data_IF_209749020378
#
_entry.id   IF_209749020378
#
_cell.length_a   1.000
_cell.length_b   1.000
_cell.length_c   1.000
_cell.angle_alpha   90.00
_cell.angle_beta   90.00
_cell.angle_gamma   90.00
#
_symmetry.space_group_name_H-M   'P 1'
#
loop_
_entity.id
_entity.type
_entity.pdbx_description
1 polymer ?
#
# COMPACT_ATOMS: atom_id res chain seq x y z
N UNK A 1 -21.74 6.23 38.32
CA UNK A 1 -20.32 6.46 37.54
C UNK A 1 -19.61 5.02 37.93
N UNK A 2 -18.99 4.37 36.49
CA UNK A 2 -18.49 3.41 36.59
C UNK A 2 -17.33 4.07 35.20
N UNK A 3 -16.20 3.90 36.03
CA UNK A 3 -14.58 4.02 35.59
C UNK A 3 -15.22 3.90 33.82
N UNK A 4 -15.11 4.50 33.14
CA UNK A 4 -13.92 4.06 31.60
C UNK A 4 -13.01 4.37 31.76
N UNK A 5 -12.34 3.32 32.03
CA UNK A 5 -10.68 2.83 32.09
C UNK A 5 -10.13 2.78 30.47
N UNK A 6 -10.32 4.04 30.01
CA UNK A 6 -9.74 3.86 28.51
C UNK A 6 -8.14 3.08 28.58
N UNK A 7 -8.65 2.48 27.48
CA UNK A 7 -7.41 2.00 27.01
C UNK A 7 -6.76 2.00 25.77
N UNK A 8 -5.42 2.86 26.73
CA UNK A 8 -4.74 3.96 25.97
C UNK A 8 -4.08 2.88 24.45
N UNK A 9 -4.55 1.76 24.67
CA UNK A 9 -4.02 1.42 23.20
C UNK A 9 -4.65 1.23 22.10
N UNK A 10 -6.35 1.46 22.52
CA UNK A 10 -6.79 1.31 21.15
C UNK A 10 -7.53 2.34 20.44
N UNK A 11 -6.86 2.23 18.95
CA UNK A 11 -6.84 3.24 17.92
C UNK A 11 -6.65 3.29 16.51
N UNK A 12 -6.61 4.14 15.60
CA UNK A 12 -6.59 4.19 14.23
C UNK A 12 -4.97 4.91 13.94
N UNK A 13 -4.30 4.66 13.58
CA UNK A 13 -3.28 5.80 12.74
C UNK A 13 -4.08 6.90 11.88
N UNK A 14 -3.17 7.94 11.53
CA UNK A 14 -3.51 9.15 10.43
C UNK A 14 -3.52 8.64 9.17
N UNK A 15 -4.39 9.12 8.81
CA UNK A 15 -4.33 8.84 7.25
C UNK A 15 -2.80 9.32 6.38
N UNK A 16 -2.26 10.13 7.00
CA UNK A 16 -1.08 10.56 6.38
C UNK A 16 -0.12 9.08 6.50
N UNK A 17 0.05 8.25 7.44
CA UNK A 17 0.51 7.16 7.56
C UNK A 17 0.05 5.84 6.47
N UNK A 18 -1.08 6.25 6.12
CA UNK A 18 -1.40 5.22 5.11
C UNK A 18 -0.63 5.56 3.97
N UNK A 19 -1.33 7.02 3.05
CA UNK A 19 -1.13 7.69 2.02
C UNK A 19 0.36 8.23 2.13
N UNK A 20 1.78 7.93 1.70
CA UNK A 20 2.95 8.29 1.55
C UNK A 20 3.57 8.51 0.30
N UNK A 21 3.46 9.67 -0.21
CA UNK A 21 4.25 9.67 -1.22
C UNK A 21 5.92 9.71 -1.64
N UNK A 22 6.49 8.97 -2.31
CA UNK A 22 7.96 8.07 -2.31
C UNK A 22 8.01 7.04 -2.83
N UNK A 23 9.50 6.92 -2.92
CA UNK A 23 10.10 6.29 -4.22
C UNK A 23 9.32 4.56 -4.04
N UNK A 24 9.28 3.87 -5.35
CA UNK A 24 8.93 2.41 -5.58
C UNK A 24 10.23 1.63 -5.13
N UNK A 25 10.75 0.51 -5.33
CA UNK A 25 9.51 -0.47 -5.91
C UNK A 25 8.42 -1.12 -4.84
N UNK A 26 8.85 -1.04 -3.44
CA UNK A 26 8.20 -1.59 -2.17
C UNK A 26 8.16 -0.83 -0.84
N UNK A 27 6.98 -0.70 -0.73
CA UNK A 27 7.26 0.35 0.52
C UNK A 27 7.70 -0.79 2.17
N UNK A 28 8.05 -1.72 1.63
CA UNK A 28 8.17 -2.65 3.22
C UNK A 28 10.16 -2.55 2.93
N UNK A 29 10.40 -3.10 1.16
CA UNK A 29 12.05 -3.33 1.25
C UNK A 29 12.53 -2.28 0.35
N UNK A 30 11.69 -0.96 0.40
CA UNK A 30 12.93 0.20 0.28
C UNK A 30 12.42 1.32 0.89
N UNK A 31 10.82 1.76 1.01
CA UNK A 31 11.29 3.06 1.45
C UNK A 31 10.69 2.93 3.00
N UNK A 32 10.55 1.49 4.14
CA UNK A 32 10.96 1.08 5.29
C UNK A 32 12.38 1.50 5.59
N UNK A 33 12.95 0.65 5.15
CA UNK A 33 14.54 0.78 5.03
C UNK A 33 15.09 2.11 4.73
N UNK A 34 14.76 3.24 4.30
CA UNK A 34 14.87 4.39 3.60
C UNK A 34 14.53 5.21 4.99
N UNK A 35 13.42 4.79 5.55
CA UNK A 35 12.61 5.63 7.07
C UNK A 35 13.63 5.27 7.98
N UNK A 36 14.03 4.12 7.91
CA UNK A 36 15.13 3.38 9.41
C UNK A 36 16.25 3.88 8.86
N UNK A 37 17.13 4.20 8.29
CA UNK A 37 18.24 4.72 7.96
C UNK A 37 18.25 5.91 8.02
N UNK A 38 17.45 6.93 7.42
CA UNK A 38 17.24 8.43 7.36
C UNK A 38 17.37 8.81 9.42
N UNK A 39 16.53 7.73 9.85
CA UNK A 39 16.09 7.92 11.81
C UNK A 39 17.53 7.56 12.33
N UNK A 40 18.41 6.79 11.67
CA UNK A 40 19.59 6.17 12.41
C UNK A 40 20.49 7.03 12.29
N UNK A 41 20.82 7.55 11.05
CA UNK A 41 21.54 8.95 10.67
C UNK A 41 21.05 10.01 11.16
N UNK A 42 20.18 10.27 11.76
CA UNK A 42 19.92 11.42 12.58
C UNK A 42 20.14 11.26 14.03
N UNK A 43 20.05 10.03 14.30
CA UNK A 43 20.07 9.53 15.76
C UNK A 43 21.95 9.58 15.87
N UNK A 44 22.46 9.55 14.63
CA UNK A 44 23.80 8.69 14.86
C UNK A 44 24.77 9.94 13.97
N UNK A 45 24.99 11.20 14.40
CA UNK A 45 25.61 12.48 13.10
C UNK A 45 27.57 12.11 13.21
N UNK A 46 27.69 11.32 14.65
CA UNK A 46 29.04 11.65 14.24
C UNK A 46 29.86 10.33 14.25
N UNK A 47 28.67 8.93 13.16
CA UNK A 47 29.60 8.24 12.95
C UNK A 47 30.08 7.80 11.43
N UNK A 48 31.14 7.69 11.14
CA UNK A 48 31.82 7.18 9.99
C UNK A 48 32.02 6.51 9.45
N UNK A 49 30.78 5.18 9.80
CA UNK A 49 30.66 4.18 8.93
C UNK A 49 29.49 3.88 9.38
N UNK A 50 28.81 2.83 8.67
CA UNK A 50 27.56 2.10 9.20
C UNK A 50 27.26 0.94 8.29
N UNK A 51 26.69 -0.12 9.07
CA UNK A 51 26.54 -1.23 8.59
C UNK A 51 24.92 -1.78 8.94
N UNK A 52 24.54 -2.38 7.95
CA UNK A 52 23.18 -3.20 7.66
C UNK A 52 22.95 -4.48 7.51
N UNK A 53 22.04 -5.00 8.42
CA UNK A 53 22.36 -6.85 8.52
C UNK A 53 20.76 -6.83 8.27
N UNK A 54 20.31 -7.72 7.06
CA UNK A 54 19.18 -7.96 6.53
C UNK A 54 18.49 -9.22 6.43
N UNK A 55 17.76 -9.50 6.78
CA UNK A 55 16.93 -11.23 7.51
C UNK A 55 15.78 -11.47 6.39
N UNK A 56 14.89 -12.58 6.69
CA UNK A 56 13.97 -13.13 6.50
C UNK A 56 13.78 -12.49 4.61
N UNK A 57 12.50 -12.20 4.87
CA UNK A 57 12.12 -11.27 3.07
C UNK A 57 12.94 -10.40 2.48
N UNK A 58 12.84 -9.51 3.29
CA UNK A 58 14.59 -8.06 3.04
C UNK A 58 15.94 -9.57 2.85
N UNK A 59 16.40 -9.92 3.33
CA UNK A 59 17.22 -10.73 2.94
C UNK A 59 17.02 -11.20 1.79
N UNK A 60 15.87 -12.14 1.26
CA UNK A 60 15.16 -13.06 0.12
C UNK A 60 15.14 -12.21 -0.90
N UNK A 61 14.45 -11.02 -0.78
CA UNK A 61 14.05 -10.94 -2.28
C UNK A 61 14.53 -8.88 -2.22
N UNK A 62 15.51 -8.98 -1.17
CA UNK A 62 16.17 -7.17 -0.80
C UNK A 62 16.78 -7.05 -2.29
N UNK A 63 17.41 -7.78 -2.61
CA UNK A 63 18.35 -7.67 -3.96
C UNK A 63 17.62 -6.83 -5.20
N UNK A 64 16.41 -8.31 -5.21
CA UNK A 64 15.33 -7.49 -6.38
C UNK A 64 14.52 -6.20 -6.22
N UNK A 65 14.43 -5.99 -4.79
CA UNK A 65 13.39 -4.64 -4.98
C UNK A 65 14.41 -3.54 -4.50
N UNK A 66 15.89 -3.75 -4.64
CA UNK A 66 16.50 -2.60 -4.44
C UNK A 66 17.35 -2.38 -3.50
N UNK A 67 17.11 -3.00 -2.17
CA UNK A 67 16.97 -2.45 -0.80
C UNK A 67 18.40 -2.40 -0.14
N UNK A 68 19.53 -2.83 -0.61
CA UNK A 68 20.88 -2.32 -0.21
C UNK A 68 21.55 -1.21 -0.98
N UNK A 69 20.69 -0.93 -2.59
CA UNK A 69 20.87 0.65 -2.78
C UNK A 69 19.89 1.48 -2.08
N UNK A 70 18.79 1.44 -2.01
CA UNK A 70 18.30 2.83 -0.64
C UNK A 70 19.12 2.80 0.36
N UNK A 71 19.47 1.89 0.82
CA UNK A 71 20.24 2.11 2.06
C UNK A 71 22.00 2.40 1.78
N UNK A 72 21.85 2.27 0.71
CA UNK A 72 23.66 2.90 0.60
C UNK A 72 23.19 4.31 -0.17
N UNK A 73 22.58 4.69 -0.69
CA UNK A 73 21.93 6.05 -1.19
C UNK A 73 21.54 6.89 -0.10
N UNK A 74 21.31 6.31 1.19
CA UNK A 74 20.18 7.11 2.11
C UNK A 74 21.41 7.20 3.00
N UNK A 75 22.37 6.38 3.19
CA UNK A 75 23.72 7.00 4.38
C UNK A 75 24.71 8.30 3.75
N UNK A 76 24.21 8.21 2.25
CA UNK A 76 25.12 9.24 1.09
C UNK A 76 26.57 8.61 0.83
N UNK A 77 27.25 9.82 1.38
CA UNK A 77 28.74 9.74 1.03
C UNK A 77 29.79 8.93 2.51
N UNK A 78 28.50 8.68 3.62
CA UNK A 78 29.52 7.66 4.81
C UNK A 78 29.61 6.32 4.13
N UNK A 79 30.67 5.36 4.10
CA UNK A 79 30.17 3.78 4.13
C UNK A 79 29.48 3.29 4.87
N UNK A 80 28.55 2.57 3.81
CA UNK A 80 27.84 1.05 4.39
C UNK A 80 27.80 0.27 3.89
N UNK A 81 28.03 -0.92 4.49
CA UNK A 81 28.26 -2.32 4.60
C UNK A 81 26.67 -2.86 4.68
N UNK A 82 26.21 -3.79 3.49
CA UNK A 82 24.69 -4.17 3.64
C UNK A 82 24.92 -5.58 3.17
N UNK A 83 24.43 -6.52 4.32
CA UNK A 83 24.83 -7.82 4.28
C UNK A 83 23.59 -8.82 4.16
N UNK A 84 23.29 -9.74 3.46
CA UNK A 84 21.65 -10.87 3.30
C UNK A 84 21.46 -11.71 4.04
N UNK A 85 21.54 -11.89 5.44
CA UNK A 85 21.25 -12.99 6.28
C UNK A 85 20.14 -13.92 6.18
N UNK A 86 20.17 -14.76 5.04
CA UNK A 86 19.45 -16.07 4.86
C UNK A 86 19.32 -17.09 5.73
N UNK A 87 19.76 -17.45 5.99
CA UNK A 87 19.71 -18.35 7.19
C UNK A 87 19.31 -18.55 8.62
N UNK A 88 19.08 -17.22 9.08
CA UNK A 88 18.26 -16.88 10.71
C UNK A 88 16.85 -16.80 10.32
N UNK A 89 15.92 -17.97 11.10
CA UNK A 89 14.66 -17.98 11.00
C UNK A 89 13.78 -17.54 12.19
N UNK A 90 14.55 -17.53 13.18
CA UNK A 90 13.69 -16.96 14.67
C UNK A 90 13.86 -15.29 14.55
N UNK A 91 12.94 -14.97 13.88
CA UNK A 91 13.18 -13.18 13.50
C UNK A 91 11.41 -12.70 14.24
N UNK A 92 11.63 -11.56 14.99
CA UNK A 92 10.24 -11.22 15.20
C UNK A 92 9.08 -10.64 14.10
N UNK A 93 10.05 -10.47 12.77
CA UNK A 93 8.89 -10.05 11.59
C UNK A 93 9.40 -10.25 10.47
N UNK A 94 8.99 -10.69 9.19
CA UNK A 94 9.72 -11.29 8.22
C UNK A 94 10.46 -10.21 7.56
N UNK A 95 10.32 -8.91 7.83
CA UNK A 95 11.09 -7.57 7.15
C UNK A 95 11.95 -7.37 8.33
N UNK A 96 12.81 -7.81 9.34
CA UNK A 96 13.83 -7.22 10.08
C UNK A 96 15.39 -6.93 9.27
N UNK A 97 15.75 -5.54 9.95
CA UNK A 97 17.21 -5.44 9.91
C UNK A 97 17.98 -5.35 10.71
N UNK A 98 18.80 -5.29 11.16
CA UNK A 98 19.87 -4.73 12.30
C UNK A 98 20.51 -3.72 11.29
N UNK A 99 21.10 -2.44 11.94
CA UNK A 99 21.46 -1.33 11.76
C UNK A 99 22.41 -0.80 12.98
N UNK A 100 23.68 -0.81 12.82
CA UNK A 100 24.99 -0.63 13.18
C UNK A 100 25.38 0.73 12.77
N UNK A 101 26.28 1.61 13.80
CA UNK A 101 26.90 3.26 13.29
C UNK A 101 28.24 2.43 14.01
N UNK A 102 29.36 3.18 13.58
CA UNK A 102 30.87 2.87 14.03
C UNK A 102 31.13 4.19 13.98
N UNK A 103 31.87 4.77 14.70
CA UNK A 103 33.21 5.64 15.25
C UNK A 103 34.46 5.44 15.11
N UNK A 104 35.78 5.64 14.55
CA UNK A 104 37.19 4.89 14.91
C UNK A 104 37.60 3.63 14.68
N UNK A 105 36.28 2.91 14.03
CA UNK A 105 36.36 1.31 14.05
C UNK A 105 35.70 0.36 15.24
N UNK A 106 34.90 1.38 16.39
CA UNK A 106 34.12 0.91 17.56
C UNK A 106 32.71 1.17 17.03
N UNK A 107 31.97 -0.08 17.63
CA UNK A 107 30.71 0.36 17.56
C UNK A 107 30.17 1.24 18.71
N UNK A 108 29.38 2.41 18.00
CA UNK A 108 28.60 3.68 19.01
C UNK A 108 27.20 3.30 19.31
N UNK A 109 26.17 3.04 18.13
CA UNK A 109 25.08 2.24 18.56
C UNK A 109 24.57 1.32 17.31
N UNK A 110 24.01 0.82 17.92
CA UNK A 110 23.07 -0.46 17.29
C UNK A 110 21.62 -0.52 17.34
N UNK A 111 20.57 -0.68 16.64
CA UNK A 111 19.19 -1.21 16.43
C UNK A 111 18.62 -2.07 15.65
N UNK A 112 17.51 -2.36 16.56
CA UNK A 112 16.60 -3.59 15.26
C UNK A 112 15.59 -3.17 14.95
N UNK A 113 15.20 -3.25 13.50
CA UNK A 113 14.18 -2.54 13.01
C UNK A 113 13.35 -3.40 12.34
N UNK A 114 12.10 -3.58 12.51
CA UNK A 114 11.35 -4.02 11.86
C UNK A 114 10.39 -3.39 10.61
N UNK A 115 10.16 -3.53 8.96
CA UNK A 115 9.57 -2.85 8.04
C UNK A 115 8.13 -3.60 7.96
N UNK A 116 7.01 -3.22 8.86
CA UNK A 116 6.27 -3.59 9.01
C UNK A 116 4.59 -3.77 8.05
N UNK A 117 5.52 -2.95 6.79
CA UNK A 117 4.28 -2.46 5.42
C UNK A 117 3.88 -1.14 5.27
N UNK A 118 3.48 -0.93 4.55
CA UNK A 118 3.24 0.72 3.87
C UNK A 118 4.03 1.71 4.15
N UNK A 119 5.56 1.16 4.22
CA UNK A 119 6.82 2.08 5.04
C UNK A 119 7.10 2.66 6.19
N UNK A 120 5.68 2.00 7.31
CA UNK A 120 6.19 1.72 8.40
C UNK A 120 7.32 1.14 9.15
N UNK A 121 7.73 1.71 10.33
CA UNK A 121 8.70 0.85 10.99
C UNK A 121 8.14 1.02 12.16
N UNK A 122 8.86 -0.53 12.83
CA UNK A 122 9.41 -0.67 14.47
C UNK A 122 10.28 -0.76 14.42
N UNK A 123 11.27 -0.12 15.81
CA UNK A 123 12.48 -0.76 16.46
C UNK A 123 11.76 -1.32 17.71
N UNK A 124 12.80 -2.41 17.73
CA UNK A 124 12.51 -3.25 19.02
C UNK A 124 13.35 -2.18 20.45
N UNK A 125 12.43 -2.31 21.70
CA UNK A 125 12.79 -1.22 22.44
C UNK A 125 13.31 0.06 22.32
N UNK A 126 12.53 0.67 21.33
CA UNK A 126 12.91 2.02 21.08
C UNK A 126 11.89 2.82 20.92
N UNK A 127 11.81 4.18 20.63
CA UNK A 127 10.72 5.15 19.84
C UNK A 127 10.31 5.37 18.69
N UNK A 128 11.84 5.06 18.02
CA UNK A 128 11.91 4.94 16.41
C UNK A 128 10.60 4.20 15.75
N UNK A 129 9.70 5.23 14.97
CA UNK A 129 8.71 4.41 14.29
C UNK A 129 7.63 4.90 14.71
N UNK A 130 7.50 4.93 16.20
CA UNK A 130 6.29 5.21 16.83
C UNK A 130 5.19 5.94 16.17
N UNK A 131 4.12 5.53 15.79
CA UNK A 131 3.07 6.88 15.50
C UNK A 131 1.46 7.17 16.88
N UNK A 132 1.44 8.50 16.89
CA UNK A 132 0.13 8.22 18.23
C UNK A 132 -1.00 7.64 17.06
N UNK A 133 -1.83 7.08 17.88
CA UNK A 133 -3.15 6.75 17.40
C UNK A 133 -4.31 8.21 17.32
N UNK A 134 -4.88 8.37 16.54
CA UNK A 134 -5.60 9.42 16.34
C UNK A 134 -6.95 9.37 16.16
N UNK A 135 -7.63 8.54 15.09
CA UNK A 135 -8.90 7.68 14.96
C UNK A 135 -9.44 6.95 16.46
N UNK A 136 -10.18 6.84 17.19
CA UNK A 136 -10.64 6.47 18.13
C UNK A 136 -11.73 5.10 17.95
N UNK A 137 -12.39 5.21 16.72
CA UNK A 137 -12.81 3.57 15.97
C UNK A 137 -12.12 2.83 15.74
N UNK A 138 -12.47 1.10 15.99
CA UNK A 138 -11.68 0.79 14.92
C UNK A 138 -12.37 -0.60 14.08
N UNK A 139 -13.67 -0.49 13.74
CA UNK A 139 -14.67 -0.89 13.26
C UNK A 139 -15.29 -0.05 12.29
N UNK A 140 -15.66 -0.61 11.11
CA UNK A 140 -16.32 -0.17 10.18
C UNK A 140 -18.09 0.46 10.76
N UNK A 141 -18.37 -1.33 11.47
CA UNK A 141 -19.98 -0.41 12.39
C UNK A 141 -19.83 0.19 13.30
N UNK A 142 -18.71 0.53 14.20
CA UNK A 142 -18.50 1.82 15.33
C UNK A 142 -18.26 3.25 14.45
N UNK A 143 -17.20 3.56 13.04
CA UNK A 143 -17.54 4.42 12.49
C UNK A 143 -18.67 4.79 11.52
N UNK A 144 -19.80 4.10 11.31
CA UNK A 144 -20.83 3.95 10.33
C UNK A 144 -22.03 4.31 11.45
N UNK A 145 -22.07 3.75 12.48
CA UNK A 145 -22.88 4.06 14.11
C UNK A 145 -22.62 5.49 14.62
N UNK A 146 -21.18 6.22 14.74
CA UNK A 146 -20.60 7.21 14.61
C UNK A 146 -21.30 8.80 13.44
N UNK A 147 -21.36 7.74 12.20
CA UNK A 147 -21.54 8.98 11.05
C UNK A 147 -22.95 9.21 11.19
N UNK A 148 -23.56 8.12 11.17
CA UNK A 148 -25.35 7.99 11.17
C UNK A 148 -25.78 8.89 12.62
N UNK A 149 -25.51 8.64 13.47
CA UNK A 149 -25.31 9.64 14.69
C UNK A 149 -25.48 11.24 14.09
N UNK A 150 -23.85 11.80 13.66
CA UNK A 150 -23.38 13.10 13.27
C UNK A 150 -23.65 13.35 12.15
N UNK A 151 -25.08 12.79 11.58
CA UNK A 151 -25.32 13.17 9.78
C UNK A 151 -23.97 13.67 9.37
N UNK A 152 -23.13 12.19 9.00
CA UNK A 152 -21.59 12.81 8.56
C UNK A 152 -21.59 11.62 7.38
N UNK A 153 -21.00 12.26 6.65
CA UNK A 153 -20.56 11.24 5.30
C UNK A 153 -18.77 10.84 5.93
N UNK A 154 -18.81 9.96 5.20
CA UNK A 154 -17.41 8.80 5.72
C UNK A 154 -16.03 9.76 5.26
N UNK A 155 -15.73 10.62 4.31
CA UNK A 155 -14.76 11.61 4.00
C UNK A 155 -15.10 12.87 5.50
N UNK A 156 -16.13 13.44 5.62
CA UNK A 156 -16.12 14.01 6.55
C UNK A 156 -15.94 13.77 8.24
N UNK A 157 -15.92 12.41 8.22
CA UNK A 157 -15.37 11.57 9.76
C UNK A 157 -14.15 11.63 9.59
N UNK A 158 -13.50 11.59 8.78
CA UNK A 158 -11.87 11.90 8.61
C UNK A 158 -11.62 12.90 8.84
N UNK A 159 -12.18 14.29 8.36
CA UNK A 159 -11.22 15.64 8.22
C UNK A 159 -11.90 16.32 9.87
N UNK A 160 -13.19 15.62 10.63
CA UNK A 160 -13.53 16.22 11.65
C UNK A 160 -12.58 15.59 12.77
N UNK A 161 -11.80 14.21 12.25
CA UNK A 161 -10.97 13.56 13.71
C UNK A 161 -9.64 14.55 13.28
N UNK A 162 -8.80 14.44 11.94
CA UNK A 162 -7.71 14.89 11.74
C UNK A 162 -7.50 16.82 11.62
N UNK A 163 -8.82 17.07 10.91
CA UNK A 163 -8.90 18.88 11.30
C UNK A 163 -8.28 18.66 9.45
N UNK A 164 -8.01 20.22 9.41
CA UNK A 164 -7.63 21.05 7.58
C UNK A 164 -6.69 20.36 7.32
N UNK A 165 -5.51 19.68 8.12
CA UNK A 165 -4.09 19.15 7.78
C UNK A 165 -4.31 18.12 6.96
N UNK A 166 -5.11 17.39 7.00
CA UNK A 166 -5.37 16.06 6.52
C UNK A 166 -5.45 16.17 4.96
N UNK A 167 -6.87 17.29 4.49
CA UNK A 167 -7.21 18.16 3.00
C UNK A 167 -5.80 18.78 2.17
N UNK A 168 -5.13 19.12 3.49
CA UNK A 168 -3.80 19.76 2.44
C UNK A 168 -2.49 18.51 2.15
N UNK A 169 -2.76 17.67 2.94
CA UNK A 169 -1.71 16.49 2.65
C UNK A 169 -2.28 15.70 1.26
N UNK A 170 -3.98 15.79 1.68
CA UNK A 170 -4.60 15.25 0.54
C UNK A 170 -4.49 16.03 -0.81
N UNK A 171 -4.73 16.82 -1.02
CA UNK A 171 -3.90 17.61 -1.99
C UNK A 171 -2.66 17.28 -2.56
N UNK A 172 -1.69 17.23 -2.10
CA UNK A 172 -0.22 16.56 -2.07
C UNK A 172 -0.35 15.39 -2.59
N UNK A 173 -0.88 14.30 -2.19
CA UNK A 173 -1.66 12.85 -2.75
C UNK A 173 -2.21 13.03 -4.21
N UNK A 174 -3.50 13.80 -4.13
CA UNK A 174 -3.56 13.55 -5.52
C UNK A 174 -2.62 14.24 -6.74
N UNK A 175 -2.46 15.55 -6.49
CA UNK A 175 -1.32 15.97 -7.22
C UNK A 175 -0.21 14.46 -7.47
N UNK A 176 0.12 14.08 -6.60
CA UNK A 176 1.81 12.67 -6.95
C UNK A 176 0.57 11.92 -7.64
N UNK A 177 -0.10 11.65 -7.32
CA UNK A 177 -1.25 10.23 -8.09
C UNK A 177 -1.50 10.81 -9.30
N UNK A 178 -1.66 12.39 -9.64
CA UNK A 178 -1.85 12.10 -11.04
C UNK A 178 -0.44 12.57 -11.73
N UNK A 179 0.59 13.12 -11.10
CA UNK A 179 1.62 13.06 -12.29
C UNK A 179 2.16 11.96 -12.51
N UNK A 180 2.15 10.64 -11.65
CA UNK A 180 2.67 8.98 -12.03
C UNK A 180 1.80 8.24 -12.71
N UNK A 181 0.50 8.92 -12.89
CA UNK A 181 0.05 8.55 -13.77
C UNK A 181 -0.10 9.46 -15.09
N UNK A 182 0.21 10.09 -15.47
CA UNK A 182 1.12 11.06 -16.53
C UNK A 182 1.93 10.99 -17.08
N UNK A 183 2.95 10.22 -16.30
CA UNK A 183 4.80 10.48 -16.86
C UNK A 183 4.26 8.78 -16.83
N UNK A 184 4.00 8.06 -16.25
CA UNK A 184 3.76 6.69 -16.66
C UNK A 184 2.74 6.56 -18.19
N UNK A 185 1.96 7.34 -18.30
CA UNK A 185 1.72 6.95 -19.89
C UNK A 185 2.50 7.56 -21.23
N UNK A 186 3.10 8.46 -20.91
CA UNK A 186 4.27 8.75 -21.66
C UNK A 186 5.66 7.74 -21.84
N UNK A 187 6.11 7.59 -20.86
CA UNK A 187 7.04 6.49 -20.21
C UNK A 187 7.40 5.23 -21.32
N UNK A 188 8.36 4.89 -21.90
CA UNK A 188 8.61 3.69 -22.84
C UNK A 188 10.12 3.35 -22.80
N UNK A 189 9.80 1.86 -23.14
CA UNK A 189 11.52 1.23 -22.64
C UNK A 189 11.00 -0.12 -21.53
N UNK A 190 12.35 -1.11 -21.12
CA UNK A 190 12.29 -1.80 -20.53
C UNK A 190 12.37 -1.57 -19.07
N UNK A 191 11.38 -2.15 -18.29
CA UNK A 191 11.61 -2.02 -16.67
C UNK A 191 13.01 -2.29 -16.45
N UNK A 192 13.45 -2.16 -14.93
CA UNK A 192 14.58 -2.57 -14.15
C UNK A 192 14.76 -3.86 -13.86
N UNK A 193 16.07 -3.98 -13.95
CA UNK A 193 16.02 -5.42 -12.91
C UNK A 193 16.30 -6.96 -13.49
N UNK A 194 16.45 -6.57 -15.06
CA UNK A 194 17.15 -8.23 -15.78
C UNK A 194 15.67 -8.78 -16.46
N UNK A 195 14.38 -8.90 -15.63
CA UNK A 195 13.06 -9.33 -16.67
C UNK A 195 13.09 -9.12 -17.92
N UNK A 196 13.41 -7.89 -19.02
CA UNK A 196 13.23 -7.79 -19.92
C UNK A 196 11.40 -7.56 -20.37
N UNK A 197 10.70 -7.16 -19.30
CA UNK A 197 9.67 -6.52 -19.32
C UNK A 197 9.34 -4.88 -19.64
N UNK A 198 8.58 -5.11 -21.18
CA UNK A 198 8.42 -4.06 -21.52
C UNK A 198 6.91 -3.14 -20.56
N UNK A 199 7.19 -1.63 -20.88
CA UNK A 199 6.35 -0.89 -20.16
C UNK A 199 5.22 -1.17 -21.23
N UNK A 200 4.01 -1.03 -20.83
CA UNK A 200 2.95 -1.22 -21.57
C UNK A 200 1.85 -0.47 -21.57
N UNK A 201 1.98 1.08 -20.84
CA UNK A 201 0.67 1.58 -20.22
C UNK A 201 0.62 2.61 -21.53
N UNK A 202 1.78 3.31 -22.13
CA UNK A 202 1.43 4.05 -23.23
C UNK A 202 0.76 3.03 -24.27
N UNK A 203 1.13 2.55 -24.84
CA UNK A 203 0.63 1.08 -26.04
C UNK A 203 -0.75 0.96 -25.31
N UNK A 204 -1.08 0.69 -24.57
CA UNK A 204 -2.06 0.33 -24.02
C UNK A 204 -3.20 1.97 -24.01
N UNK A 205 -3.01 2.79 -23.27
CA UNK A 205 -3.59 3.91 -23.79
C UNK A 205 -3.61 4.57 -25.26
N UNK A 206 -3.12 4.65 -25.83
CA UNK A 206 -2.69 4.96 -27.37
C UNK A 206 -3.33 4.14 -27.97
N UNK A 207 -4.03 2.54 -27.86
CA UNK A 207 -4.09 1.93 -28.88
C UNK A 207 -6.06 2.04 -28.98
N UNK A 208 -6.29 2.44 -30.45
CA UNK A 208 -7.55 2.30 -30.92
C UNK A 208 -7.95 1.51 -31.42
N UNK A 209 -9.09 0.87 -31.70
CA UNK A 209 -10.13 -0.42 -32.16
C UNK A 209 -10.71 0.07 -32.68
N UNK A 210 -11.44 -0.04 -34.34
CA UNK A 210 -12.46 0.58 -35.13
C UNK A 210 -13.74 0.16 -34.00
N UNK A 211 -14.43 -1.29 -33.79
CA UNK A 211 -15.55 -1.61 -33.15
C UNK A 211 -15.24 -1.52 -31.59
N UNK A 212 -14.54 -1.17 -31.09
CA UNK A 212 -14.09 -0.60 -29.24
C UNK A 212 -15.69 -0.15 -28.81
N UNK A 213 -16.02 -0.75 -28.02
CA UNK A 213 -17.55 -0.76 -27.38
C UNK A 213 -16.76 0.33 -26.25
N UNK A 214 -17.78 1.00 -25.65
CA UNK A 214 -18.11 1.83 -24.35
C UNK A 214 -16.89 1.15 -22.99
N UNK A 215 -17.57 -0.05 -23.08
CA UNK A 215 -16.87 -1.19 -22.10
C UNK A 215 -15.50 -1.63 -22.59
N UNK A 216 -15.52 -1.96 -23.25
CA UNK A 216 -13.88 -2.10 -23.87
C UNK A 216 -12.79 -1.30 -23.64
N UNK A 217 -13.59 0.16 -24.13
CA UNK A 217 -12.52 1.26 -23.73
C UNK A 217 -12.21 1.95 -22.80
N UNK A 218 -13.38 1.87 -21.59
CA UNK A 218 -13.27 1.66 -20.19
C UNK A 218 -12.17 0.89 -19.77
N UNK A 219 -12.25 -0.07 -19.92
CA UNK A 219 -11.82 -1.64 -19.16
C UNK A 219 -10.35 -1.25 -19.51
N UNK A 220 -9.62 -0.51 -20.96
CA UNK A 220 -8.85 -0.18 -21.74
C UNK A 220 -7.95 1.01 -21.18
N UNK A 221 -8.87 2.02 -20.84
CA UNK A 221 -8.51 3.11 -20.32
C UNK A 221 -7.74 3.27 -18.60
N UNK A 222 -9.04 2.62 -17.65
CA UNK A 222 -8.55 2.03 -16.30
C UNK A 222 -6.95 1.67 -16.06
N UNK A 223 -7.02 0.26 -16.99
CA UNK A 223 -5.87 -0.67 -16.89
C UNK A 223 -4.59 0.34 -17.56
N UNK A 224 -4.47 1.03 -18.62
CA UNK A 224 -3.60 1.53 -18.95
C UNK A 224 -3.02 2.68 -17.94
N UNK A 225 -3.79 3.23 -17.16
CA UNK A 225 -3.27 4.20 -15.65
C UNK A 225 -2.95 2.92 -15.03
N UNK A 226 -3.29 1.82 -14.55
CA UNK A 226 -2.62 1.04 -13.65
C UNK A 226 -1.67 0.97 -13.92
N UNK A 227 -1.69 0.25 -14.97
CA UNK A 227 0.24 0.27 -15.54
C UNK A 227 0.84 1.37 -15.66
N UNK A 228 0.56 2.44 -16.07
CA UNK A 228 1.48 3.62 -15.81
C UNK A 228 1.80 4.17 -14.28
N UNK A 229 0.87 3.99 -13.39
CA UNK A 229 1.78 4.00 -11.58
C UNK A 229 2.68 2.79 -11.48
N UNK A 230 1.98 1.77 -11.62
CA UNK A 230 3.06 0.20 -11.67
C UNK A 230 3.81 0.04 -12.49
N UNK A 231 4.06 0.75 -13.58
CA UNK A 231 5.60 0.65 -14.14
C UNK A 231 6.30 1.66 -13.64
N UNK A 232 5.75 3.07 -13.14
CA UNK A 232 7.31 3.72 -12.50
C UNK A 232 7.16 3.10 -10.83
N UNK A 233 6.52 2.90 -10.22
CA UNK A 233 6.81 2.13 -8.97
C UNK A 233 7.98 1.11 -9.52
N UNK A 234 8.08 0.27 -9.87
CA UNK A 234 8.79 -0.67 -10.61
C UNK A 234 9.80 -0.33 -11.44
N UNK A 235 10.03 1.06 -11.80
CA UNK A 235 10.97 2.02 -12.03
C UNK A 235 11.57 2.56 -10.56
N UNK A 236 11.32 2.50 -9.59
CA UNK A 236 11.93 3.30 -8.21
C UNK A 236 11.52 4.53 -8.73
N UNK A 237 10.47 4.92 -9.60
CA UNK A 237 10.00 6.48 -9.46
C UNK A 237 9.10 6.72 -8.35
N UNK A 238 8.64 8.01 -7.99
CA UNK A 238 8.10 8.99 -6.79
C UNK A 238 6.57 8.20 -7.12
N UNK A 239 5.46 7.37 -6.50
CA UNK A 239 4.47 7.56 -6.56
C UNK A 239 3.82 7.50 -4.70
N UNK A 240 2.31 7.26 -5.11
CA UNK A 240 1.84 7.10 -3.49
C UNK A 240 1.76 5.71 -3.16
N UNK A 241 1.59 5.56 -1.83
CA UNK A 241 1.29 4.10 -1.52
C UNK A 241 -0.28 4.65 -1.23
N UNK A 242 -0.75 3.40 -1.31
CA UNK A 242 -2.36 3.03 -1.81
C UNK A 242 -2.85 1.56 -1.88
N UNK A 243 -2.81 0.85 -0.11
CA UNK A 243 -1.85 0.95 1.12
C UNK A 243 -0.88 0.57 0.88
N UNK A 244 -0.23 -0.07 -0.48
CA UNK A 244 1.51 -0.33 -0.26
C UNK A 244 1.85 0.60 -1.77
N UNK A 245 3.77 0.13 -2.04
CA UNK A 245 4.09 0.43 -2.97
C UNK A 245 3.77 -0.07 -3.97
N UNK A 246 3.34 -1.83 -4.05
CA UNK A 246 2.91 -2.79 -5.15
C UNK A 246 1.50 -2.90 -5.54
N UNK A 247 0.72 -1.75 -4.79
CA UNK A 247 -0.92 -1.83 -4.97
C UNK A 247 -0.84 -0.20 -5.13
N UNK A 248 0.31 0.43 -5.59
CA UNK A 248 0.11 1.67 -6.44
C UNK A 248 -0.82 2.09 -6.85
N UNK A 249 -1.20 1.14 -8.36
CA UNK A 249 -1.31 1.63 -9.53
C UNK A 249 -3.09 1.55 -9.56
N UNK A 250 -3.91 0.98 -8.12
CA UNK A 250 -5.29 0.64 -8.18
C UNK A 250 -6.17 2.12 -8.08
N UNK A 251 -5.95 2.44 -6.73
CA UNK A 251 -7.06 4.01 -6.39
C UNK A 251 -6.68 4.98 -7.38
N UNK A 252 -5.21 5.34 -7.91
CA UNK A 252 -5.10 6.32 -8.58
C UNK A 252 -5.86 5.77 -9.70
N UNK A 253 -5.81 4.79 -10.60
CA UNK A 253 -6.06 4.71 -12.07
C UNK A 253 -7.96 4.34 -12.19
N UNK A 254 -8.64 3.89 -11.10
CA UNK A 254 -10.33 4.26 -10.57
C UNK A 254 -10.45 5.79 -10.90
N UNK A 255 -9.85 6.32 -10.14
CA UNK A 255 -10.06 8.22 -9.45
C UNK A 255 -9.88 8.84 -10.70
N UNK A 256 -8.57 8.82 -11.23
CA UNK A 256 -8.33 9.16 -12.47
C UNK A 256 -9.24 9.28 -13.86
N UNK A 257 -9.72 7.69 -14.10
CA UNK A 257 -10.48 7.49 -14.61
C UNK A 257 -11.90 8.66 -14.45
N UNK A 258 -12.47 8.37 -13.54
CA UNK A 258 -13.68 8.89 -13.01
C UNK A 258 -13.43 10.71 -13.45
N UNK A 259 -12.51 11.10 -12.77
CA UNK A 259 -12.32 12.40 -13.14
C UNK A 259 -12.50 12.90 -14.14
N UNK A 260 -11.60 12.17 -15.32
CA UNK A 260 -11.68 12.13 -16.97
C UNK A 260 -13.04 12.36 -17.01
N UNK A 261 -14.09 11.16 -17.14
CA UNK A 261 -15.39 11.13 -17.62
C UNK A 261 -15.98 11.85 -17.40
N UNK A 262 -16.17 12.18 -15.91
CA UNK A 262 -17.65 12.74 -15.34
C UNK A 262 -16.98 14.01 -15.34
N UNK A 263 -15.71 14.62 -15.20
CA UNK A 263 -15.44 15.83 -14.63
C UNK A 263 -15.50 16.77 -13.28
N UNK A 264 -15.58 15.59 -12.67
CA UNK A 264 -14.94 15.70 -10.65
C UNK A 264 -13.72 17.24 -10.31
N UNK A 265 -14.44 17.61 -9.66
CA UNK A 265 -13.17 18.76 -9.43
C UNK A 265 -12.39 17.85 -8.14
N UNK A 266 -11.41 18.08 -8.35
CA UNK A 266 -9.82 17.54 -7.57
C UNK A 266 -10.27 17.80 -5.84
N UNK A 267 -11.46 18.68 -5.40
CA UNK A 267 -12.20 18.23 -3.87
C UNK A 267 -12.56 17.05 -3.93
N UNK A 268 -13.67 17.11 -4.77
CA UNK A 268 -14.36 15.69 -5.16
C UNK A 268 -13.56 14.18 -5.02
N UNK A 269 -12.70 14.42 -5.86
CA UNK A 269 -11.24 13.28 -5.09
C UNK A 269 -10.55 13.14 -4.31
N UNK A 270 -10.46 14.25 -3.82
CA UNK A 270 -9.70 14.29 -2.20
C UNK A 270 -11.11 13.51 -0.88
N UNK A 271 -11.94 13.69 -1.14
CA UNK A 271 -13.34 13.34 -0.39
C UNK A 271 -13.10 12.07 -0.34
N UNK A 272 -13.11 11.43 -1.51
CA UNK A 272 -12.77 10.16 -1.85
C UNK A 272 -11.61 9.12 -1.59
N UNK A 273 -10.67 9.88 -1.63
CA UNK A 273 -9.50 9.43 -1.23
C UNK A 273 -9.30 9.10 0.32
N UNK A 274 -9.94 10.23 0.95
CA UNK A 274 -10.11 10.27 2.63
C UNK A 274 -10.94 9.24 2.74
N UNK A 275 -11.88 8.94 2.45
CA UNK A 275 -12.90 7.77 2.45
C UNK A 275 -12.39 6.20 2.23
N UNK A 276 -11.58 6.38 1.31
CA UNK A 276 -11.05 5.00 0.62
C UNK A 276 -9.97 4.79 1.75
N UNK A 277 -9.61 6.03 2.63
CA UNK A 277 -8.35 5.96 3.40
C UNK A 277 -8.75 5.39 4.42
N UNK A 278 -9.87 5.86 4.85
CA UNK A 278 -10.50 5.30 6.20
C UNK A 278 -10.75 3.72 6.29
N UNK A 279 -11.18 2.82 5.14
CA UNK A 279 -11.02 1.12 4.52
C UNK A 279 -9.77 1.08 4.87
N UNK A 280 -8.63 1.38 4.07
CA UNK A 280 -7.43 1.40 4.00
C UNK A 280 -6.81 1.56 5.33
N UNK A 281 -7.20 1.90 6.14
CA UNK A 281 -6.91 2.32 7.97
C UNK A 281 -7.16 1.48 8.71
N UNK A 282 -8.74 0.71 8.49
CA UNK A 282 -9.54 -0.29 8.98
C UNK A 282 -8.70 -1.57 8.89
N UNK A 283 -8.36 -2.31 7.54
CA UNK A 283 -7.41 -3.03 6.97
C UNK A 283 -6.36 -3.33 7.93
N UNK A 284 -5.41 -2.33 7.60
CA UNK A 284 -4.20 -2.02 8.32
C UNK A 284 -4.11 -2.50 9.79
N UNK A 285 -5.00 -1.87 10.44
CA UNK A 285 -4.78 -2.00 11.80
C UNK A 285 -5.54 -3.25 11.75
N UNK A 286 -6.80 -3.78 11.73
CA UNK A 286 -7.38 -5.51 12.27
C UNK A 286 -6.57 -6.10 11.68
N UNK A 287 -5.94 -6.39 10.27
CA UNK A 287 -5.77 -7.69 9.52
C UNK A 287 -4.21 -6.83 9.22
N UNK A 288 -3.73 -6.63 8.24
CA UNK A 288 -2.38 -6.32 7.59
C UNK A 288 -2.61 -5.88 6.11
N UNK A 289 -1.55 -5.02 5.97
CA UNK A 289 -1.19 -4.43 4.54
C UNK A 289 0.10 -5.20 4.16
N UNK A 290 0.88 -6.04 4.45
CA UNK A 290 1.86 -6.32 4.41
C UNK A 290 2.01 -7.69 3.67
N UNK A 291 2.24 -7.91 2.02
CA UNK A 291 2.60 -8.87 1.33
C UNK A 291 3.22 -10.17 2.17
N UNK A 292 4.49 -10.05 3.08
CA UNK A 292 5.47 -10.97 4.05
C UNK A 292 4.38 -11.39 4.65
N UNK A 293 3.32 -10.88 5.59
CA UNK A 293 2.77 -11.36 6.30
C UNK A 293 1.19 -12.29 5.78
N UNK A 294 0.47 -12.05 4.84
CA UNK A 294 -0.82 -11.98 4.55
C UNK A 294 -0.97 -11.91 3.02
N UNK A 295 0.09 -12.06 2.25
CA UNK A 295 -0.28 -12.37 0.91
C UNK A 295 -0.56 -11.14 0.07
N UNK A 296 -0.72 -11.31 -1.46
CA UNK A 296 -1.00 -9.94 -1.53
C UNK A 296 -2.32 -9.77 -1.52
N UNK A 297 -3.02 -10.78 -0.84
CA UNK A 297 -4.52 -10.43 -0.57
C UNK A 297 -4.40 -8.97 0.19
N UNK A 298 -3.26 -8.63 1.39
CA UNK A 298 -3.37 -7.71 2.12
C UNK A 298 -2.78 -6.30 0.90
N UNK A 299 -1.76 -6.28 0.17
CA UNK A 299 -2.07 -5.21 -0.60
C UNK A 299 -2.69 -4.98 -1.68
N UNK A 300 -3.06 -5.59 -2.70
CA UNK A 300 -4.06 -5.63 -3.73
C UNK A 300 -5.30 -5.70 -3.82
N UNK A 301 -5.64 -6.81 -2.19
CA UNK A 301 -7.41 -6.82 -2.33
C UNK A 301 -7.46 -5.58 -1.00
N UNK A 302 -6.40 -5.01 -0.47
CA UNK A 302 -7.01 -3.90 0.38
C UNK A 302 -7.14 -2.24 -0.63
N UNK A 303 -6.58 -2.46 -1.97
CA UNK A 303 -6.18 -1.21 -2.45
C UNK A 303 -7.63 -1.07 -3.51
N UNK A 304 -7.82 -2.54 -3.72
CA UNK A 304 -9.16 -2.66 -4.43
C UNK A 304 -10.62 -2.16 -3.58
N UNK A 305 -10.42 -2.10 -2.36
CA UNK A 305 -11.39 -2.29 -1.47
C UNK A 305 -11.27 -0.67 -1.01
N UNK A 306 -10.11 -0.13 -0.98
CA UNK A 306 -10.44 1.01 -0.80
C UNK A 306 -10.78 2.23 -2.03
N UNK A 307 -10.32 1.57 -2.63
CA UNK A 307 -11.05 1.98 -4.51
C UNK A 307 -12.01 2.19 -4.48
N UNK A 308 -12.80 0.84 -4.33
CA UNK A 308 -14.07 0.52 -4.15
C UNK A 308 -15.17 1.76 -3.17
N UNK A 309 -14.57 1.98 -2.42
CA UNK A 309 -15.49 2.93 -1.04
C UNK A 309 -14.58 4.21 -1.89
N UNK A 310 -13.83 4.52 -2.01
CA UNK A 310 -13.30 5.99 -2.49
C UNK A 310 -14.25 5.98 -4.08
N UNK A 311 -14.19 5.02 -4.99
CA UNK A 311 -16.04 6.07 -5.92
C UNK A 311 -17.19 5.60 -5.63
N UNK A 312 -17.38 4.67 -4.19
CA UNK A 312 -19.06 4.46 -4.20
C UNK A 312 -19.01 5.85 -3.46
N UNK A 313 -18.45 6.63 -2.78
CA UNK A 313 -18.42 7.63 -1.70
C UNK A 313 -18.16 8.84 -3.05
N UNK A 314 -17.39 9.25 -4.31
CA UNK A 314 -17.30 9.54 -5.32
C UNK A 314 -18.65 9.74 -6.35
N UNK A 315 -19.58 8.81 -6.03
CA UNK A 315 -20.81 8.34 -6.47
C UNK A 315 -22.11 9.03 -5.53
N UNK A 316 -21.45 9.58 -4.60
CA UNK A 316 -22.37 9.79 -3.56
C UNK A 316 -23.47 8.71 -2.81
N UNK A 317 -23.26 7.41 -2.99
CA UNK A 317 -23.33 6.41 -2.32
C UNK A 317 -23.70 6.59 -0.66
N UNK A 318 -24.73 6.30 0.10
CA UNK A 318 -24.64 5.70 1.16
C UNK A 318 -23.64 4.72 2.27
N UNK A 319 -23.17 5.27 3.64
CA UNK A 319 -22.36 3.86 4.30
C UNK A 319 -22.65 2.52 3.98
N UNK A 320 -24.24 1.88 4.16
CA UNK A 320 -23.97 0.64 3.87
C UNK A 320 -23.85 0.08 2.27
N UNK A 321 -23.57 1.23 1.16
CA UNK A 321 -23.42 0.55 0.11
C UNK A 321 -21.09 0.79 -0.10
N UNK A 322 -21.13 1.53 0.60
CA UNK A 322 -19.71 1.77 0.50
C UNK A 322 -18.78 0.60 1.06
N UNK A 323 -19.91 0.20 2.80
CA UNK A 323 -19.16 -0.85 3.44
C UNK A 323 -19.15 -2.52 1.86
N UNK A 324 -20.32 -2.35 1.58
CA UNK A 324 -20.49 -3.37 0.73
C UNK A 324 -19.77 -3.67 -0.42
N UNK A 325 -19.46 -2.20 -1.00
CA UNK A 325 -18.18 -2.09 -2.17
C UNK A 325 -16.73 -2.64 -1.47
N UNK A 326 -16.97 -2.28 -0.42
CA UNK A 326 -15.49 -2.81 0.22
C UNK A 326 -15.18 -3.75 0.11
N UNK A 327 -16.03 -4.92 1.12
CA UNK A 327 -16.57 -6.02 1.61
C UNK A 327 -16.28 -7.01 0.39
N UNK A 328 -16.92 -6.91 -0.76
CA UNK A 328 -17.00 -7.50 -1.99
C UNK A 328 -15.89 -7.73 -2.48
N UNK A 329 -15.25 -6.31 -2.75
CA UNK A 329 -13.65 -6.19 -2.81
C UNK A 329 -12.55 -7.01 -2.50
N UNK A 330 -12.51 -6.90 -0.80
CA UNK A 330 -11.65 -7.75 -0.54
C UNK A 330 -11.93 -9.20 -0.41
N UNK A 331 -12.95 -9.84 -0.16
CA UNK A 331 -14.34 -11.08 -0.31
C UNK A 331 -13.48 -11.49 -1.67
N UNK A 332 -13.56 -11.21 -2.59
CA UNK A 332 -12.84 -11.77 -4.27
C UNK A 332 -11.50 -11.85 -4.11
N UNK A 333 -10.54 -11.49 -3.14
CA UNK A 333 -9.30 -11.33 -3.14
C UNK A 333 -8.25 -12.48 -2.16
N UNK A 334 -9.47 -12.87 -1.01
CA UNK A 334 -9.17 -13.98 -0.40
C UNK A 334 -7.87 -15.12 -1.03
N UNK A 335 -7.12 -15.42 -0.32
CA UNK A 335 -6.35 -16.49 -0.53
C UNK A 335 -4.86 -15.92 -1.84
N UNK A 336 -5.43 -14.68 -2.23
CA UNK A 336 -4.54 -14.57 -3.03
C UNK A 336 -2.67 -14.05 -2.54
N UNK A 337 -1.85 -15.41 -3.38
CA UNK A 337 -0.61 -15.42 -2.63
C UNK A 337 0.38 -13.93 -3.06
N UNK A 338 1.46 -14.03 -2.01
CA UNK A 338 2.76 -12.85 -2.93
C UNK A 338 4.05 -13.45 -3.36
N UNK A 339 4.09 -13.71 -4.58
CA UNK A 339 5.12 -14.76 -5.45
C UNK A 339 6.00 -14.17 -6.51
N UNK A 340 6.33 -13.01 -6.53
CA UNK A 340 6.76 -12.14 -7.38
C UNK A 340 7.99 -13.50 -7.87
N UNK A 341 7.95 -12.86 -9.80
CA UNK A 341 9.18 -13.24 -10.45
C UNK A 341 10.32 -12.38 -9.75
N UNK A 342 11.45 -13.47 -9.60
CA UNK A 342 12.73 -12.79 -9.00
C UNK A 342 12.39 -12.06 -7.86
N UNK A 343 11.68 -11.81 -7.06
CA UNK A 343 11.05 -10.59 -6.07
C UNK A 343 10.97 -9.45 -6.97
N UNK A 344 10.14 -8.97 -8.04
CA UNK A 344 10.46 -8.17 -8.53
C UNK A 344 8.87 -7.80 -9.05
N UNK A 345 8.60 -6.34 -8.10
CA UNK A 345 7.49 -6.12 -8.19
C UNK A 345 6.90 -5.58 -9.72
N UNK A 346 7.19 -6.93 -10.69
CA UNK A 346 6.52 -6.73 -12.24
C UNK A 346 5.46 -7.80 -12.41
N UNK A 347 6.02 -8.71 -12.17
CA UNK A 347 5.07 -9.71 -12.71
C UNK A 347 5.00 -10.80 -11.02
N UNK A 348 3.61 -10.82 -11.21
CA UNK A 348 2.21 -10.62 -11.62
C UNK A 348 1.97 -9.10 -11.05
N UNK A 349 2.65 -8.60 -10.48
CA UNK A 349 1.96 -7.13 -9.74
C UNK A 349 1.53 -6.16 -10.29
N UNK A 350 2.11 -5.64 -11.81
CA UNK A 350 1.50 -4.81 -12.56
C UNK A 350 0.41 -5.10 -12.85
N UNK A 351 0.23 -6.63 -13.56
CA UNK A 351 -1.21 -7.01 -14.12
C UNK A 351 -2.44 -7.10 -13.11
N UNK A 352 -2.00 -7.40 -11.90
CA UNK A 352 -2.68 -7.21 -10.43
C UNK A 352 -3.40 -6.25 -10.34
N UNK A 353 -2.55 -4.93 -10.44
CA UNK A 353 -3.49 -3.66 -10.56
C UNK A 353 -4.18 -3.33 -11.14
N UNK A 354 -4.46 -3.50 -12.62
CA UNK A 354 -5.38 -2.99 -13.35
C UNK A 354 -6.60 -4.12 -13.33
N UNK A 355 -6.07 -5.19 -13.06
CA UNK A 355 -7.39 -6.39 -12.46
C UNK A 355 -8.11 -5.94 -11.51
N UNK A 356 -7.55 -5.28 -10.58
CA UNK A 356 -7.79 -4.89 -9.28
C UNK A 356 -8.69 -3.83 -9.43
N UNK A 357 -8.17 -2.93 -10.48
CA UNK A 357 -8.94 -0.98 -10.69
C UNK A 357 -10.24 -1.62 -11.02
N UNK A 358 -10.10 -2.41 -12.35
CA UNK A 358 -11.38 -3.14 -12.25
C UNK A 358 -12.42 -3.75 -11.72
N UNK A 359 -11.99 -4.76 -10.52
CA UNK A 359 -12.65 -5.29 -10.09
C UNK A 359 -13.32 -4.56 -9.16
N UNK A 360 -12.60 -3.19 -8.64
CA UNK A 360 -13.75 -1.91 -7.91
C UNK A 360 -14.38 -1.54 -8.62
N UNK A 361 -14.48 -1.54 -9.97
CA UNK A 361 -15.79 -0.45 -10.43
C UNK A 361 -17.09 -1.88 -10.47
N UNK A 362 -16.63 -3.11 -10.60
CA UNK A 362 -17.71 -4.06 -10.56
C UNK A 362 -17.91 -3.80 -9.09
N UNK A 363 -17.36 -4.18 -8.15
CA UNK A 363 -17.33 -4.16 -6.47
C UNK A 363 -18.56 -3.05 -6.60
N UNK A 364 -18.61 -1.63 -6.94
CA UNK A 364 -19.38 -0.68 -6.91
C UNK A 364 -20.80 -0.90 -7.28
N UNK A 365 -20.70 -1.66 -8.64
CA UNK A 365 -21.85 -1.59 -9.29
C UNK A 365 -23.03 -2.79 -8.82
N UNK A 366 -21.86 -4.05 -8.56
CA UNK A 366 -22.76 -4.85 -7.45
C UNK A 366 -23.53 -4.41 -5.96
N UNK A 367 -22.65 -3.63 -5.35
CA UNK A 367 -23.35 -2.90 -4.09
C UNK A 367 -24.61 -2.08 -4.50
N UNK A 368 -24.28 -1.53 -5.83
CA UNK A 368 -25.34 -0.56 -5.79
C UNK A 368 -26.51 -0.95 -6.05
N UNK A 369 -26.70 -2.52 -6.48
CA UNK A 369 -27.72 -3.33 -6.48
C UNK A 369 -28.38 -4.27 -5.64
N UNK A 370 -27.89 -4.74 -5.27
CA UNK A 370 -27.55 -6.03 -3.95
C UNK A 370 -27.06 -5.51 -2.46
N UNK A 371 -27.33 -4.07 -1.98
CA UNK A 371 -26.55 -3.70 -0.49
C UNK A 371 -27.84 -4.30 -0.08
N UNK A 372 -29.23 -4.40 -0.22
CA UNK A 372 -30.43 -5.10 0.83
C UNK A 372 -30.11 -6.31 1.07
N UNK A 373 -29.34 -6.85 0.45
CA UNK A 373 -29.41 -8.56 0.75
C UNK A 373 -27.96 -9.28 1.65
N UNK A 374 -27.15 -7.88 1.70
CA UNK A 374 -25.96 -8.12 2.03
C UNK A 374 -26.02 -9.23 3.60
N UNK A 375 -25.16 -9.80 3.69
CA UNK A 375 -25.13 -11.15 4.96
C UNK A 375 -23.95 -10.64 5.72
N UNK A 376 -23.23 -10.69 5.16
CA UNK A 376 -21.29 -10.41 5.82
C UNK A 376 -21.21 -8.95 6.07
N UNK A 377 -20.58 -8.67 6.99
CA UNK A 377 -20.24 -7.00 7.42
C UNK A 377 -18.06 -7.02 6.77
N UNK A 378 -17.80 -5.39 6.64
CA UNK A 378 -16.80 -5.49 6.11
C UNK A 378 -15.74 -5.82 7.39
N UNK A 379 -16.09 -5.70 8.87
CA UNK A 379 -15.42 -6.11 10.04
C UNK A 379 -15.40 -7.56 9.92
N UNK A 380 -16.21 -8.67 9.45
CA UNK A 380 -16.11 -9.75 9.61
C UNK A 380 -14.84 -10.43 8.28
N UNK A 381 -14.87 -9.37 6.86
CA UNK A 381 -14.18 -10.13 6.00
C UNK A 381 -12.82 -9.73 6.63
N UNK A 382 -12.38 -8.65 6.62
CA UNK A 382 -11.19 -8.13 7.01
C UNK A 382 -10.45 -8.80 8.26
N UNK A 383 -11.29 -9.36 9.23
CA UNK A 383 -10.86 -10.44 9.62
C UNK A 383 -10.67 -11.84 9.50
N UNK A 384 -11.37 -12.43 8.50
CA UNK A 384 -11.12 -13.66 7.45
C UNK A 384 -9.59 -13.19 6.34
N UNK A 385 -9.58 -11.91 6.62
CA UNK A 385 -8.17 -11.90 5.28
C UNK A 385 -7.30 -11.75 6.18
N UNK A 386 -7.42 -11.44 7.53
CA UNK A 386 -6.19 -11.51 8.91
C UNK A 386 -6.02 -13.77 8.89
N UNK A 387 -6.84 -14.11 8.95
CA UNK A 387 -7.09 -15.57 9.61
C UNK A 387 -6.50 -16.51 7.98
N UNK A 388 -6.91 -16.22 7.00
CA UNK A 388 -6.64 -16.54 6.07
C UNK A 388 -5.27 -16.49 5.15
N UNK A 389 -4.79 -15.25 5.32
CA UNK A 389 -3.01 -14.72 5.36
C UNK A 389 -2.05 -15.47 6.04
N UNK A 390 -2.29 -15.96 7.16
CA UNK A 390 -1.73 -16.50 8.26
C UNK A 390 -1.84 -18.02 7.96
N UNK A 391 -2.91 -18.13 7.21
CA UNK A 391 -3.09 -19.75 6.69
C UNK A 391 -2.25 -19.90 5.49
N UNK A 392 -1.81 -18.69 4.27
CA UNK A 392 -1.60 -18.92 3.32
C UNK A 392 0.56 -19.55 3.73
N UNK A 393 0.83 -20.92 2.68
CA UNK A 393 1.95 -21.30 3.07
C UNK A 393 2.98 -19.82 3.34
N UNK A 394 4.03 -19.78 4.18
CA UNK A 394 5.20 -19.13 3.85
C UNK A 394 6.22 -19.10 2.65
N UNK A 395 6.21 -20.00 1.95
CA UNK A 395 6.54 -19.83 0.25
C UNK A 395 5.83 -19.12 -0.64
N UNK A 396 4.75 -18.73 -0.06
CA UNK A 396 4.00 -18.25 -0.90
C UNK A 396 3.71 -16.44 -0.21
N UNK A 397 4.64 -16.16 0.62
CA UNK A 397 4.17 -15.06 1.28
C UNK A 397 5.90 -13.83 1.06
N UNK A 398 5.59 -13.24 -0.35
CA UNK A 398 7.35 -12.71 -0.49
C UNK A 398 8.16 -12.96 -0.30
N UNK A 399 8.37 -14.60 -0.75
CA UNK A 399 9.91 -15.34 0.06
C UNK A 399 10.87 -16.14 -1.35
N UNK A 400 10.09 -15.35 -2.58
CA UNK A 400 10.52 -16.06 -4.16
C UNK A 400 10.51 -17.60 -4.03
N UNK A 401 10.23 -18.48 -2.99
CA UNK A 401 10.36 -19.84 -2.92
C UNK A 401 8.89 -20.71 -3.50
N UNK A 402 8.33 -20.41 -3.64
CA UNK A 402 6.62 -20.70 -4.29
C UNK A 402 6.16 -20.27 -5.56
N UNK A 403 5.13 -20.76 -5.93
CA UNK A 403 4.09 -20.10 -6.80
C UNK A 403 4.74 -19.54 -8.64
N UNK A 404 4.48 -18.70 -8.76
CA UNK A 404 5.75 -18.10 -10.08
C UNK A 404 6.73 -17.69 -9.86
N UNK A 405 7.42 -17.24 -8.74
CA UNK A 405 8.57 -17.05 -8.15
C UNK A 405 9.54 -17.82 -8.59
N UNK A 406 9.44 -19.41 -9.00
CA UNK A 406 10.04 -20.98 -9.33
C UNK A 406 10.15 -20.72 -10.82
N UNK A 407 9.05 -19.65 -11.53
CA UNK A 407 9.39 -19.54 -12.90
C UNK A 407 10.88 -19.13 -13.43
N UNK A 408 11.72 -19.58 -13.78
CA UNK A 408 12.41 -19.19 -15.06
C UNK A 408 12.79 -18.57 -16.19
N UNK A 409 12.15 -17.33 -16.40
CA UNK A 409 12.30 -16.48 -17.88
C UNK A 409 13.61 -16.73 -19.11
#
# INVERSE_FOLDING_TARGET
>A
MKNQDTCSSCGMESLTELYKAGRGPSSSHTMGPERACLGFLARNPSADRFRAVLFGSLAKTGEGHGTDRVIKKTFAEIPCDVEFDRETSDLPHPNTMDLYAYRDNSEIDRIRVMSVGGGKILAQGDELGKVPLVYPHQSFSEIAAYCRENDLRLWEYAEQIEGPTLHVHMEHIWDTMKQAVRTGLVTEGILPGGLGVWRKAKQLFGQQHIDESAETRENRMVCSYAFAVSEQNASGETIVTAPTCGASGVLPAVLYYQQKKRGYGDTDIIHALEAGGVIGNLIKTNASISGAECGCQAEIGSACAMAAAALAELFGLDLDKIEYAAEIAIEHHLGLTCDPICGLVQIPCIERNAVAAMRAINAVSLASFLSDTRRISLDSVIHTMKETGLDIAHAYRETSEGGLAKIKL
#
